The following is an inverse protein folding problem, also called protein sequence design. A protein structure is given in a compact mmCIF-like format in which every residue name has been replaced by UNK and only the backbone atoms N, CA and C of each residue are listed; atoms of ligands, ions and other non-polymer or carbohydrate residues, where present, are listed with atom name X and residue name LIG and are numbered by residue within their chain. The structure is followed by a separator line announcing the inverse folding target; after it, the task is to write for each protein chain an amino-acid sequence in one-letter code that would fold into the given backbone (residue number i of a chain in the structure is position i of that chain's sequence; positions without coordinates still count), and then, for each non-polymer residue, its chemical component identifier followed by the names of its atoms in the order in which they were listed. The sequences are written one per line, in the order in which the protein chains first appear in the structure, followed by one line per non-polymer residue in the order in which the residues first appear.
data_IF_246754322097
#
_entry.id   IF_246754322097
#
_cell.length_a   1.000
_cell.length_b   1.000
_cell.length_c   1.000
_cell.angle_alpha   90.00
_cell.angle_beta   90.00
_cell.angle_gamma   90.00
#
_symmetry.space_group_name_H-M   'P 1'
#
loop_
_entity.id
_entity.type
_entity.pdbx_description
1 polymer ?
#
# COMPACT_ATOMS: atom_id res chain seq x y z
N UNK A 1 -8.63 -7.85 -5.08
CA UNK A 1 -8.35 -6.71 -5.59
C UNK A 1 -6.56 -6.34 -5.46
N UNK A 2 -6.30 -5.35 -6.13
CA UNK A 2 -5.07 -5.11 -5.42
C UNK A 2 -5.08 -3.43 -5.47
N UNK A 3 -4.31 -3.24 -4.10
CA UNK A 3 -4.58 -1.65 -3.80
C UNK A 3 -3.26 -0.98 -3.69
N UNK A 4 -3.10 -0.11 -4.16
CA UNK A 4 -2.08 0.61 -4.06
C UNK A 4 -1.73 1.61 -3.04
N UNK A 5 -0.95 1.67 -2.28
CA UNK A 5 -1.44 2.98 -1.24
C UNK A 5 0.25 3.65 -0.90
N UNK A 6 0.14 4.93 -0.71
CA UNK A 6 0.49 5.84 -0.47
C UNK A 6 1.34 5.96 1.25
N UNK A 7 2.73 6.05 1.42
CA UNK A 7 3.13 6.19 2.84
C UNK A 7 2.86 7.40 3.52
N UNK A 8 3.40 8.41 2.48
CA UNK A 8 3.98 9.70 3.40
C UNK A 8 2.74 10.68 3.03
N UNK A 9 1.69 11.00 3.91
CA UNK A 9 0.68 11.99 4.31
C UNK A 9 -0.24 11.13 3.87
N UNK A 10 -0.23 9.83 4.17
CA UNK A 10 -1.63 8.45 3.61
C UNK A 10 -1.53 7.73 5.26
N UNK A 11 -0.50 6.71 5.00
CA UNK A 11 -0.19 5.91 5.94
C UNK A 11 0.25 6.05 7.51
N UNK A 12 1.31 7.66 7.03
CA UNK A 12 1.64 8.16 8.08
C UNK A 12 1.94 9.75 8.07
N UNK A 13 1.14 10.31 8.62
CA UNK A 13 1.19 12.16 8.43
C UNK A 13 1.10 12.81 10.00
N UNK A 14 2.09 12.99 9.92
CA UNK A 14 2.11 14.37 11.10
C UNK A 14 2.67 13.64 12.37
N UNK A 15 3.60 13.04 11.90
CA UNK A 15 4.39 11.65 12.75
C UNK A 15 3.78 10.95 13.57
N UNK A 16 2.74 10.31 12.93
CA UNK A 16 1.93 9.72 13.27
C UNK A 16 1.04 8.46 12.36
N UNK A 17 0.99 7.31 12.58
CA UNK A 17 0.58 6.44 11.89
C UNK A 17 -0.68 6.47 12.02
N UNK A 18 -1.59 6.98 10.45
CA UNK A 18 -2.81 5.91 10.45
C UNK A 18 -3.10 4.58 10.97
N UNK A 19 -3.87 4.42 11.70
CA UNK A 19 -3.97 3.12 12.62
C UNK A 19 -5.53 2.70 11.76
N UNK A 20 -6.29 3.89 11.57
CA UNK A 20 -7.08 3.22 10.75
C UNK A 20 -7.43 2.50 9.61
N UNK A 21 -6.84 3.20 8.90
CA UNK A 21 -6.09 3.06 7.18
C UNK A 21 -5.13 1.41 7.56
N UNK A 22 -4.58 1.50 8.59
CA UNK A 22 -3.83 0.26 8.21
C UNK A 22 -4.60 -0.70 8.73
N UNK A 23 -5.68 -0.44 9.94
CA UNK A 23 -6.67 -1.93 10.03
C UNK A 23 -7.31 -2.23 8.83
N UNK A 24 -7.73 -1.55 8.04
CA UNK A 24 -8.56 -1.37 6.78
C UNK A 24 -7.85 -2.26 5.74
N UNK A 25 -6.34 -1.87 5.54
CA UNK A 25 -5.64 -3.02 4.76
C UNK A 25 -4.97 -4.03 5.27
N UNK A 26 -5.32 -4.21 6.53
CA UNK A 26 -4.68 -5.40 7.01
C UNK A 26 -6.07 -6.74 6.96
N UNK A 27 -7.05 -6.05 6.94
CA UNK A 27 -8.48 -6.76 6.72
C UNK A 27 -8.87 -7.23 5.45
N UNK A 28 -8.23 -6.04 4.31
CA UNK A 28 -8.48 -6.56 2.96
C UNK A 28 -7.61 -7.21 2.84
N UNK A 29 -6.36 -7.75 2.92
CA UNK A 29 -5.11 -8.43 2.87
C UNK A 29 -5.64 -9.86 3.34
N UNK A 30 -6.20 -10.00 4.90
CA UNK A 30 -7.29 -11.10 5.20
C UNK A 30 -7.79 -11.69 4.30
N UNK A 31 -9.13 -10.95 3.93
CA UNK A 31 -9.50 -11.28 2.56
C UNK A 31 -9.06 -11.65 0.99
N UNK A 32 -7.65 -11.59 1.13
CA UNK A 32 -7.13 -12.05 -0.35
C UNK A 32 -7.03 -10.88 -1.09
N UNK A 33 -6.85 -10.17 -0.83
CA UNK A 33 -6.27 -8.50 -1.57
C UNK A 33 -4.96 -8.90 -1.45
N UNK A 34 -4.51 -7.87 -2.64
CA UNK A 34 -2.87 -7.62 -2.70
C UNK A 34 -2.47 -6.24 -2.38
N UNK A 35 -1.83 -5.64 -1.38
CA UNK A 35 -1.60 -4.44 -1.03
C UNK A 35 -0.17 -4.04 -1.70
N UNK A 36 0.37 -3.09 -2.37
CA UNK A 36 1.33 -2.85 -2.54
C UNK A 36 1.72 -1.00 -2.12
N UNK A 37 2.75 -1.29 -1.18
CA UNK A 37 2.87 0.39 -0.47
C UNK A 37 3.86 0.84 -2.22
N UNK A 38 3.29 2.14 -2.15
CA UNK A 38 3.92 3.05 -3.79
C UNK A 38 4.62 3.83 -2.83
N UNK A 39 5.91 4.24 -2.76
CA UNK A 39 6.36 5.50 -2.71
C UNK A 39 7.17 5.99 -2.98
N UNK A 40 7.64 6.86 -2.64
CA UNK A 40 8.76 7.74 -3.42
C UNK A 40 10.12 7.26 -2.18
N UNK A 41 10.24 7.12 -1.09
CA UNK A 41 11.29 6.48 0.04
C UNK A 41 12.23 5.35 -0.59
N UNK A 42 13.30 5.24 -0.44
CA UNK A 42 14.30 4.83 -1.07
C UNK A 42 15.37 4.80 0.11
N UNK A 43 16.21 3.78 0.05
CA UNK A 43 17.30 3.12 1.33
C UNK A 43 17.04 3.35 2.65
N UNK A 44 17.81 4.44 3.60
CA UNK A 44 17.53 4.68 4.72
C UNK A 44 15.93 4.42 5.14
N UNK A 45 15.39 5.99 4.52
CA UNK A 45 14.46 6.20 4.39
C UNK A 45 13.35 5.24 4.49
N UNK A 46 13.18 4.21 3.49
CA UNK A 46 12.43 3.42 3.08
C UNK A 46 12.45 2.05 4.29
N UNK A 47 13.71 1.80 4.54
CA UNK A 47 13.36 0.76 5.60
C UNK A 47 13.51 1.48 7.21
N UNK A 48 12.97 2.52 7.28
CA UNK A 48 12.60 3.03 8.13
C UNK A 48 11.46 3.10 8.61
N UNK A 49 10.45 3.09 7.36
CA UNK A 49 9.43 3.15 6.89
C UNK A 49 8.74 1.62 7.03
N UNK A 50 9.66 0.91 6.11
CA UNK A 50 9.08 -0.34 6.78
C UNK A 50 9.09 -0.62 7.95
N UNK A 51 10.24 -1.04 8.90
CA UNK A 51 10.30 -1.16 10.01
C UNK A 51 8.76 -0.14 10.90
N UNK A 52 8.46 0.94 10.81
CA UNK A 52 7.08 1.54 11.01
C UNK A 52 5.98 0.68 11.38
N UNK A 53 6.03 0.17 9.66
CA UNK A 53 4.67 -0.53 10.03
C UNK A 53 4.67 -1.90 9.91
N UNK A 54 6.22 -2.57 9.93
CA UNK A 54 6.01 -3.98 10.92
C UNK A 54 5.61 -3.56 11.92
N UNK A 55 6.19 -2.86 13.40
CA UNK A 55 5.85 -2.73 14.23
C UNK A 55 4.53 -2.76 14.84
N UNK A 56 3.60 -2.03 13.77
CA UNK A 56 2.01 -1.83 13.58
C UNK A 56 1.71 -3.02 13.55
N UNK A 57 2.16 -4.08 12.94
CA UNK A 57 1.71 -5.10 12.37
C UNK A 57 1.41 -5.30 11.11
N UNK A 58 1.81 -4.43 10.27
CA UNK A 58 1.85 -4.72 8.74
C UNK A 58 2.35 -4.38 7.98
N UNK A 59 2.21 -5.66 6.70
CA UNK A 59 3.63 -5.53 6.07
C UNK A 59 2.79 -5.63 4.81
N UNK A 60 2.99 -5.03 4.17
CA UNK A 60 2.96 -5.02 2.31
C UNK A 60 3.36 -6.05 1.58
N UNK A 61 2.11 -6.47 0.91
CA UNK A 61 2.34 -7.55 -0.18
C UNK A 61 3.97 -7.51 -1.16
N UNK A 62 3.85 -6.12 -1.73
CA UNK A 62 5.01 -6.01 -2.76
C UNK A 62 5.41 -4.38 -2.38
N UNK A 63 6.07 -3.73 -2.94
CA UNK A 63 6.69 -2.75 -2.29
C UNK A 63 7.11 -2.32 -3.85
N UNK A 64 6.41 -0.77 -4.47
CA UNK A 64 7.35 -0.24 -5.56
C UNK A 64 7.15 -1.29 -6.80
N UNK A 65 6.40 -2.26 -6.68
CA UNK A 65 6.70 -2.82 -7.81
C UNK A 65 4.93 -4.00 -8.26
N UNK A 66 4.45 -4.48 -9.43
CA UNK A 66 3.59 -4.85 -10.04
C UNK A 66 3.48 -6.34 -9.10
N UNK A 67 1.90 -6.68 -8.81
CA UNK A 67 1.50 -7.93 -8.75
C UNK A 67 2.06 -8.87 -10.02
N UNK A 68 2.87 -10.00 -9.03
CA UNK A 68 3.60 -11.23 -10.27
C UNK A 68 2.92 -11.23 -11.80
N UNK A 69 1.50 -11.57 -11.39
CA UNK A 69 0.36 -11.90 -12.39
C UNK A 69 0.03 -11.05 -13.34
N UNK A 70 0.01 -9.96 -12.87
CA UNK A 70 0.25 -8.46 -13.58
C UNK A 70 1.23 -8.50 -14.39
N UNK A 71 2.48 -8.94 -13.85
CA UNK A 71 3.81 -8.63 -14.74
C UNK A 71 3.52 -9.76 -15.42
N UNK A 72 3.36 -10.99 -15.39
CA UNK A 72 3.01 -12.10 -16.34
C UNK A 72 1.96 -11.36 -17.33
N UNK A 73 0.95 -10.76 -17.16
CA UNK A 73 0.14 -10.43 -18.12
C UNK A 73 0.40 -9.26 -18.97
N UNK A 74 1.18 -8.48 -18.40
CA UNK A 74 1.76 -7.16 -19.23
C UNK A 74 3.01 -7.57 -19.87
N UNK A 75 3.88 -8.46 -19.66
CA UNK A 75 5.16 -9.16 -20.00
C UNK A 75 6.89 -8.43 -19.27
N UNK A 76 5.90 -6.97 -18.63
CA UNK A 76 7.46 -6.23 -17.99
C UNK A 76 6.49 -5.73 -16.81
N UNK A 77 7.60 -5.11 -15.57
CA UNK A 77 6.96 -4.52 -14.28
C UNK A 77 6.91 -2.87 -14.90
N UNK A 78 5.93 -2.43 -15.12
CA UNK A 78 5.53 -0.96 -15.60
C UNK A 78 5.89 -0.10 -14.15
N UNK A 79 6.62 1.23 -14.64
CA UNK A 79 6.66 2.38 -13.69
C UNK A 79 5.15 2.66 -13.26
N UNK A 80 4.67 2.50 -13.68
CA UNK A 80 3.06 3.16 -13.43
C UNK A 80 2.42 1.54 -12.09
N UNK A 81 2.14 1.62 -11.28
CA UNK A 81 2.21 0.28 -11.01
C UNK A 81 0.46 -0.02 -10.95
N UNK A 82 -0.12 -1.31 -11.41
CA UNK A 82 -1.12 -1.64 -11.28
C UNK A 82 -2.18 -2.05 -10.51
N UNK A 83 -3.18 -0.90 -10.14
CA UNK A 83 -4.28 -1.49 -9.21
C UNK A 83 -5.21 -1.22 -9.31
N UNK A 84 -6.29 -1.48 -8.32
CA UNK A 84 -7.67 -1.49 -8.60
C UNK A 84 -8.39 -0.33 -8.05
N UNK A 85 -7.47 0.41 -6.74
CA UNK A 85 -7.31 1.23 -6.30
C UNK A 85 -6.07 1.96 -5.78
N UNK A 86 -6.14 3.32 -5.58
CA UNK A 86 -5.05 4.00 -5.25
C UNK A 86 -5.52 4.70 -3.96
N UNK A 87 -4.75 4.13 -2.73
CA UNK A 87 -5.22 5.32 -1.55
C UNK A 87 -3.43 6.39 -1.58
N UNK A 88 -4.31 7.65 -2.01
CA UNK A 88 -2.78 8.50 -1.25
C UNK A 88 -3.70 9.81 -0.60
N UNK A 89 -3.39 10.62 -0.33
CA UNK A 89 -3.20 11.69 0.72
C UNK A 89 -4.59 12.76 0.04
N UNK A 90 -5.08 12.43 -1.07
CA UNK A 90 -5.95 13.12 -1.58
C UNK A 90 -7.42 12.50 -2.03
N UNK A 91 -7.04 10.84 -1.86
CA UNK A 91 -8.02 9.87 -2.62
C UNK A 91 -8.54 9.16 -1.08
N UNK A 92 -7.60 8.76 -0.08
CA UNK A 92 -7.62 8.07 1.31
C UNK A 92 -9.60 7.86 1.53
N UNK A 93 -9.70 9.45 1.41
CA UNK A 93 -11.05 9.84 2.40
C UNK A 93 -12.58 9.02 1.73
N UNK A 94 -11.94 8.71 -0.10
CA UNK A 94 -12.79 8.36 -0.85
C UNK A 94 -12.74 6.92 -1.07
N UNK A 95 -12.36 6.32 -0.66
CA UNK A 95 -11.55 4.80 -0.22
C UNK A 95 -12.95 3.84 0.63
N UNK A 96 -13.70 3.26 0.04
CA UNK A 96 -14.38 2.28 0.89
C UNK A 96 -14.20 1.05 0.40
N UNK A 97 -13.78 -0.13 1.97
CA UNK A 97 -13.59 -1.31 1.44
C UNK A 97 -14.82 -2.38 0.91
N UNK A 98 -14.13 -2.89 0.36
CA UNK A 98 -15.27 -3.89 -0.68
C UNK A 98 -16.26 -4.45 0.67
N UNK A 99 -17.20 -4.79 0.39
CA UNK A 99 -18.56 -5.55 1.22
C UNK A 99 -18.76 -4.27 2.72
N UNK A 100 -18.60 -3.61 2.68
CA UNK A 100 -19.01 -2.44 3.64
C UNK A 100 -20.05 -1.41 3.24
#
# INVERSE_FOLDING_TARGET
MIIAVDYDGTLFDGGKLNHGLIAQLRNAQRSGDTVILWTCREGKTLADALSTLHRAGFYPSFINSNAPETIRRLHHDSRKIFADVYIDDKAAALWKPRGK
#
